data_IF_805378453429
#
_entry.id   IF_805378453429
#
_cell.length_a   1.000
_cell.length_b   1.000
_cell.length_c   1.000
_cell.angle_alpha   90.00
_cell.angle_beta   90.00
_cell.angle_gamma   90.00
#
_symmetry.space_group_name_H-M   'P 1'
#
loop_
_entity.id
_entity.type
_entity.pdbx_description
1 polymer ?
#
# COMPACT_ATOMS: atom_id res chain seq x y z
N UNK A 1 -19.06 -8.05 -4.07
CA UNK A 1 -20.11 -7.50 -3.08
C UNK A 1 -18.96 -7.93 -1.63
N UNK A 2 -18.83 -9.27 -1.15
CA UNK A 2 -18.21 -9.81 -0.04
C UNK A 2 -16.70 -9.35 0.38
N UNK A 3 -16.41 -9.87 -1.05
CA UNK A 3 -15.01 -9.39 -1.76
C UNK A 3 -14.73 -8.42 -1.67
N UNK A 4 -15.44 -7.17 -2.46
CA UNK A 4 -15.33 -5.63 -2.54
C UNK A 4 -15.22 -4.86 -1.04
N UNK A 5 -15.96 -5.14 -0.17
CA UNK A 5 -15.88 -4.86 1.23
C UNK A 5 -14.84 -4.99 1.43
N UNK A 6 -14.12 -5.87 1.82
CA UNK A 6 -13.07 -6.49 2.55
C UNK A 6 -11.78 -6.07 1.83
N UNK A 7 -11.58 -5.73 0.65
CA UNK A 7 -10.62 -4.88 -0.38
C UNK A 7 -10.37 -3.67 -0.15
N UNK A 8 -11.79 -2.62 -0.17
CA UNK A 8 -12.03 -1.36 0.26
C UNK A 8 -11.18 -1.68 2.17
N UNK A 9 -11.37 -2.34 3.03
CA UNK A 9 -11.19 -2.13 4.36
C UNK A 9 -10.02 -2.62 4.27
N UNK A 10 -9.32 -3.32 3.68
CA UNK A 10 -8.02 -3.93 3.63
C UNK A 10 -6.54 -2.58 3.22
N UNK A 11 -7.61 -1.92 1.82
CA UNK A 11 -6.95 -0.64 1.33
C UNK A 11 -6.80 0.39 2.16
N UNK A 12 -7.94 0.74 3.29
CA UNK A 12 -7.97 1.66 4.31
C UNK A 12 -6.78 1.44 5.23
N UNK A 13 -6.98 -0.03 5.37
CA UNK A 13 -5.50 -0.15 6.71
C UNK A 13 -4.04 0.20 6.20
N UNK A 14 -3.74 -0.18 4.78
CA UNK A 14 -2.86 0.22 4.53
C UNK A 14 -1.88 1.86 4.43
N UNK A 15 -3.50 2.48 3.68
CA UNK A 15 -3.06 3.98 3.46
C UNK A 15 -2.55 4.50 4.63
N UNK A 16 -3.62 4.21 5.97
CA UNK A 16 -3.55 4.82 7.30
C UNK A 16 -2.01 4.01 7.53
N UNK A 17 -1.28 3.07 7.57
CA UNK A 17 0.01 2.22 7.45
C UNK A 17 1.28 3.30 7.12
N UNK A 18 1.15 3.34 5.07
CA UNK A 18 1.84 4.30 4.96
C UNK A 18 1.86 5.73 5.22
N UNK A 19 0.86 6.42 5.95
CA UNK A 19 0.51 7.55 6.37
C UNK A 19 1.65 7.56 7.19
N UNK A 20 1.28 6.71 8.24
CA UNK A 20 1.99 6.77 9.60
C UNK A 20 3.44 7.13 9.28
N UNK A 21 3.95 5.77 8.24
CA UNK A 21 5.43 5.68 7.76
C UNK A 21 6.09 6.98 7.09
N UNK A 22 5.21 7.62 6.31
CA UNK A 22 5.69 8.97 5.81
C UNK A 22 5.33 10.66 7.21
N UNK A 23 4.78 10.22 8.28
CA UNK A 23 4.99 11.02 9.27
C UNK A 23 6.55 10.65 9.59
N UNK A 24 6.48 9.44 10.41
CA UNK A 24 7.92 9.04 11.29
C UNK A 24 9.31 9.51 10.26
N UNK A 25 9.07 8.66 8.93
CA UNK A 25 10.14 9.00 7.81
C UNK A 25 10.69 10.58 7.67
N UNK A 26 9.27 11.71 7.89
CA UNK A 26 9.41 12.79 8.10
C UNK A 26 9.19 13.63 6.28
N UNK A 27 9.43 12.43 5.33
CA UNK A 27 9.36 12.42 3.73
C UNK A 27 7.60 11.71 3.07
N UNK A 28 7.51 12.29 3.13
CA UNK A 28 6.05 11.67 2.12
C UNK A 28 6.07 11.70 0.88
N UNK A 29 7.12 12.11 -0.17
CA UNK A 29 7.18 12.08 -1.59
C UNK A 29 8.33 10.76 -1.54
N UNK A 30 9.06 10.70 -0.93
CA UNK A 30 9.88 9.70 -0.62
C UNK A 30 8.86 8.26 -0.35
N UNK A 31 8.26 8.08 0.26
CA UNK A 31 7.48 7.27 0.68
C UNK A 31 6.66 6.80 0.14
N UNK A 32 5.70 7.91 -0.61
CA UNK A 32 4.61 7.29 -1.58
C UNK A 32 5.47 7.01 -3.35
N UNK A 33 6.57 7.71 -3.43
CA UNK A 33 7.24 7.25 -4.35
C UNK A 33 7.65 5.85 -4.47
N UNK A 34 8.32 5.38 -3.47
CA UNK A 34 8.41 3.90 -3.01
C UNK A 34 7.14 3.13 -3.09
N UNK A 35 6.02 3.54 -2.91
CA UNK A 35 4.94 2.79 -2.96
C UNK A 35 4.37 2.83 -4.75
N UNK A 36 4.04 3.59 -5.23
CA UNK A 36 4.16 3.58 -6.78
C UNK A 36 5.00 2.85 -7.17
N UNK A 37 6.54 3.01 -7.30
CA UNK A 37 7.28 2.43 -7.91
C UNK A 37 7.43 0.60 -7.46
N UNK A 38 7.06 0.54 -6.52
CA UNK A 38 6.81 -1.11 -6.55
C UNK A 38 5.43 -1.69 -7.08
N UNK A 39 4.19 -0.65 -6.93
CA UNK A 39 2.95 -1.04 -7.28
C UNK A 39 3.31 -1.30 -9.19
N UNK A 40 3.90 -0.09 -10.05
CA UNK A 40 3.72 -0.21 -11.07
C UNK A 40 4.81 -1.32 -11.71
N UNK A 41 5.86 -2.00 -11.04
CA UNK A 41 6.28 -3.17 -11.26
C UNK A 41 6.04 -4.57 -11.56
N UNK A 42 4.67 -4.25 -11.29
CA UNK A 42 3.34 -5.59 -11.27
C UNK A 42 2.86 -5.19 -12.39
N UNK A 43 3.18 -6.32 -13.72
CA UNK A 43 2.66 -6.65 -14.05
C UNK A 43 1.55 -8.20 -14.25
N UNK A 44 0.47 -7.49 -13.97
CA UNK A 44 -0.67 -8.18 -13.45
C UNK A 44 -0.22 -9.08 -11.84
N UNK A 45 -0.86 -8.24 -11.33
CA UNK A 45 -0.76 -8.52 -9.66
C UNK A 45 -2.15 -8.85 -9.21
N UNK A 46 -2.43 -9.67 -8.97
CA UNK A 46 -3.41 -10.54 -8.22
C UNK A 46 -3.56 -9.43 -6.90
N UNK A 47 -5.03 -9.00 -6.33
CA UNK A 47 -5.05 -8.32 -5.05
C UNK A 47 -4.17 -8.60 -4.00
N UNK A 48 -4.11 -9.74 -3.61
CA UNK A 48 -3.22 -9.98 -2.89
C UNK A 48 -1.66 -9.87 -2.63
N UNK A 49 -0.98 -10.07 -4.29
CA UNK A 49 0.59 -8.91 -3.91
C UNK A 49 0.44 -7.89 -4.00
N UNK A 50 -1.12 -7.21 -4.48
CA UNK A 50 -0.22 -5.59 -4.05
C UNK A 50 -0.69 -5.21 -2.33
N UNK A 51 -1.53 -6.40 -1.49
CA UNK A 51 -1.97 -6.28 -0.67
C UNK A 51 -0.12 -6.49 0.69
N UNK A 52 0.39 -7.56 -0.07
CA UNK A 52 1.74 -7.48 0.65
C UNK A 52 2.89 -7.00 0.13
N UNK A 53 3.23 -6.32 -0.83
CA UNK A 53 3.51 -4.88 -0.98
C UNK A 53 3.40 -3.96 -0.34
N UNK A 54 2.11 -3.52 -0.17
CA UNK A 54 1.50 -2.09 0.70
C UNK A 54 1.55 -2.38 2.03
N UNK A 55 1.79 -3.75 2.70
CA UNK A 55 1.98 -4.27 3.99
C UNK A 55 3.62 -4.02 3.86
N UNK A 56 4.72 -4.86 3.32
CA UNK A 56 5.84 -4.64 3.45
C UNK A 56 6.47 -2.72 3.78
N UNK A 57 5.84 -2.41 2.68
CA UNK A 57 6.23 -0.70 2.76
C UNK A 57 5.97 -0.24 3.70
N UNK A 58 4.41 -0.46 4.25
CA UNK A 58 3.90 0.12 5.29
C UNK A 58 4.75 -0.43 7.08
N UNK A 59 5.19 -1.33 6.64
CA UNK A 59 6.29 -1.56 7.76
C UNK A 59 7.04 -0.87 9.03
#
# INVERSE_FOLDING_TARGET
>A
MLYEDELLEISDKFNGIILKKAEVSKNFEMTYTRVLNSLEKIENADDIKVLEILGELGG
#
